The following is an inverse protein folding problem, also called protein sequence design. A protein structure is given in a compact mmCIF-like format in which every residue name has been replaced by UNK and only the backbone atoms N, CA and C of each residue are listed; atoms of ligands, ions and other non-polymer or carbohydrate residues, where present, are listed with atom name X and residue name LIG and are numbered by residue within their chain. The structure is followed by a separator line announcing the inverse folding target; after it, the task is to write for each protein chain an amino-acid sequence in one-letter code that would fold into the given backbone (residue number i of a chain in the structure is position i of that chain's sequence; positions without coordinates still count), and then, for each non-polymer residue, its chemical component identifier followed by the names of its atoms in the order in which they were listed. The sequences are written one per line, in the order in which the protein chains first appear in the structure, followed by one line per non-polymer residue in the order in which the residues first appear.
data_IF_833256844197
#
_entry.id   IF_833256844197
#
_cell.length_a   1.000
_cell.length_b   1.000
_cell.length_c   1.000
_cell.angle_alpha   90.00
_cell.angle_beta   90.00
_cell.angle_gamma   90.00
#
_symmetry.space_group_name_H-M   'P 1'
#
loop_
_entity.id
_entity.type
_entity.pdbx_description
1 polymer ?
#
# COMPACT_ATOMS: atom_id res chain seq x y z
N UNK A 1 1.72 14.62 10.83
CA UNK A 1 1.31 13.50 9.87
C UNK A 1 1.47 12.07 10.62
N UNK A 2 0.31 11.18 11.07
CA UNK A 2 0.74 9.84 11.39
C UNK A 2 0.62 8.96 10.89
N UNK A 3 1.34 8.24 10.65
CA UNK A 3 1.76 7.15 9.76
C UNK A 3 0.88 6.10 10.29
N UNK A 4 0.17 5.09 9.59
CA UNK A 4 -0.58 3.70 10.11
C UNK A 4 -0.14 2.93 9.96
N UNK A 5 0.08 1.68 10.54
CA UNK A 5 0.70 0.81 9.50
C UNK A 5 -0.09 0.10 8.77
N UNK A 6 0.22 -1.11 8.24
CA UNK A 6 -0.57 -2.00 7.30
C UNK A 6 -2.01 -2.35 7.85
N UNK A 7 -2.84 -1.61 6.45
CA UNK A 7 -4.40 -1.87 6.95
C UNK A 7 -4.95 -2.69 5.81
N UNK A 8 -4.59 -3.57 5.09
CA UNK A 8 -5.27 -4.46 4.32
C UNK A 8 -5.05 -6.14 4.75
N UNK A 9 -5.62 -7.17 4.51
CA UNK A 9 -4.91 -8.23 4.83
C UNK A 9 -3.93 -8.69 5.21
N UNK A 10 -3.76 -9.42 6.29
CA UNK A 10 -2.25 -9.42 7.34
C UNK A 10 -2.19 -10.88 7.15
N UNK A 11 -1.01 -11.55 6.54
CA UNK A 11 -0.84 -12.98 7.11
C UNK A 11 -1.00 -13.78 8.48
N UNK A 12 -1.19 -14.58 8.34
CA UNK A 12 -1.63 -15.71 9.33
C UNK A 12 -0.32 -15.98 10.06
N UNK A 13 0.65 -15.88 9.47
CA UNK A 13 2.33 -16.39 10.06
C UNK A 13 2.37 -15.45 11.03
N UNK A 14 2.78 -15.80 12.01
CA UNK A 14 3.57 -14.31 13.08
C UNK A 14 4.50 -14.06 12.98
N UNK A 15 5.00 -14.60 12.37
CA UNK A 15 6.57 -14.26 11.87
C UNK A 15 7.05 -13.22 10.76
N UNK A 16 6.27 -13.44 9.62
CA UNK A 16 5.32 -12.46 8.59
C UNK A 16 4.96 -11.09 9.54
N UNK A 17 4.02 -11.28 10.37
CA UNK A 17 2.96 -10.41 10.79
C UNK A 17 4.12 -9.62 11.59
N UNK A 18 5.03 -10.22 12.48
CA UNK A 18 6.17 -9.46 13.08
C UNK A 18 7.04 -8.78 12.42
N UNK A 19 7.34 -9.52 11.35
CA UNK A 19 8.06 -8.37 10.61
C UNK A 19 7.57 -7.29 9.69
N UNK A 20 6.17 -7.61 9.43
CA UNK A 20 5.40 -6.20 8.87
C UNK A 20 5.11 -5.41 10.12
N UNK A 21 5.06 -5.78 11.32
CA UNK A 21 4.98 -4.43 12.19
C UNK A 21 6.08 -3.79 12.46
N UNK A 22 7.75 -4.28 12.36
CA UNK A 22 9.27 -3.68 12.59
C UNK A 22 8.71 -3.23 11.04
N UNK A 23 8.74 -3.61 10.37
CA UNK A 23 8.90 -2.62 8.87
C UNK A 23 8.19 -1.52 8.85
N UNK A 24 7.17 -1.39 9.34
CA UNK A 24 5.67 -0.52 9.96
C UNK A 24 6.38 0.81 10.57
N UNK A 25 7.13 0.17 11.66
CA UNK A 25 8.00 1.05 12.37
C UNK A 25 9.31 1.67 11.79
N UNK A 26 9.99 1.11 11.13
CA UNK A 26 11.17 1.24 9.89
C UNK A 26 10.45 2.81 9.12
N UNK A 27 9.16 2.27 8.30
CA UNK A 27 8.53 2.94 7.24
C UNK A 27 8.05 4.86 7.94
N UNK A 28 7.68 4.40 8.82
CA UNK A 28 7.11 5.57 9.82
C UNK A 28 8.25 6.60 10.26
N UNK A 29 9.12 5.89 10.73
CA UNK A 29 10.28 6.70 10.77
C UNK A 29 11.22 7.16 9.42
N UNK A 30 11.35 6.38 8.51
CA UNK A 30 12.41 6.92 7.56
C UNK A 30 11.42 7.85 6.52
N UNK A 31 10.02 8.31 6.91
CA UNK A 31 8.91 8.86 6.66
C UNK A 31 8.69 9.98 7.39
N UNK A 32 9.51 10.18 8.57
CA UNK A 32 9.26 11.12 9.07
C UNK A 32 7.99 11.57 9.74
N UNK A 33 7.23 10.29 10.02
CA UNK A 33 6.12 10.24 11.42
C UNK A 33 6.04 11.24 12.26
N UNK A 34 4.92 11.51 12.80
CA UNK A 34 4.99 12.26 14.12
C UNK A 34 4.67 11.20 15.24
N UNK A 35 4.02 10.62 14.68
CA UNK A 35 3.63 9.46 15.25
C UNK A 35 2.45 8.13 14.78
N UNK A 36 2.81 7.22 15.22
CA UNK A 36 2.57 6.36 14.51
C UNK A 36 1.53 4.89 15.03
N UNK A 37 0.72 4.46 14.32
CA UNK A 37 -0.54 3.47 14.83
C UNK A 37 0.01 2.28 14.39
N UNK A 38 0.57 1.38 15.82
CA UNK A 38 0.86 -0.11 15.95
C UNK A 38 0.01 -1.18 15.16
N UNK A 39 0.26 -2.22 15.12
CA UNK A 39 -0.63 -3.78 14.39
C UNK A 39 0.09 -4.68 15.24
N UNK A 40 -0.57 -5.79 15.80
CA UNK A 40 -0.47 -6.42 16.51
C UNK A 40 -0.48 -8.45 15.76
N UNK A 41 0.28 -9.19 15.78
CA UNK A 41 0.62 -10.49 15.35
C UNK A 41 -0.73 -10.82 15.45
N UNK A 42 -1.94 -10.58 16.06
CA UNK A 42 -3.47 -11.18 15.84
C UNK A 42 -3.97 -10.48 15.03
N UNK A 43 -3.60 -9.33 13.93
CA UNK A 43 -4.40 -8.67 13.13
C UNK A 43 -5.32 -9.60 11.92
N UNK A 44 -4.67 -10.70 11.37
CA UNK A 44 -5.49 -11.91 10.48
C UNK A 44 -6.34 -12.69 11.57
N UNK A 45 -6.34 -12.79 12.64
CA UNK A 45 -7.32 -13.79 13.54
C UNK A 45 -8.18 -12.77 14.63
N UNK A 46 -8.34 -11.93 14.97
CA UNK A 46 -9.59 -11.14 15.73
C UNK A 46 -8.75 -10.23 16.44
N UNK A 47 -9.54 -9.55 17.44
CA UNK A 47 -9.37 -8.33 18.18
C UNK A 47 -7.78 -8.81 19.26
N UNK A 48 -6.78 -8.17 19.38
CA UNK A 48 -5.81 -8.61 20.11
C UNK A 48 -6.05 -8.66 21.42
N UNK A 49 -5.17 -9.83 22.27
CA UNK A 49 -4.69 -9.70 23.49
C UNK A 49 -4.51 -8.57 24.01
N UNK A 50 -4.03 -7.92 25.14
CA UNK A 50 -3.16 -6.98 25.73
C UNK A 50 -1.80 -7.01 25.50
N UNK A 51 -1.25 -8.21 25.86
CA UNK A 51 0.15 -8.88 25.64
C UNK A 51 0.75 -8.84 24.14
N UNK A 52 -0.65 -9.04 22.86
CA UNK A 52 -0.13 -9.00 21.46
C UNK A 52 0.31 -7.39 21.54
N UNK A 53 -0.65 -6.49 21.54
CA UNK A 53 -0.91 -5.36 21.63
C UNK A 53 0.66 -4.69 22.06
N UNK A 54 0.64 -4.78 23.48
CA UNK A 54 2.27 -4.52 23.99
C UNK A 54 3.39 -4.87 23.43
N UNK A 55 3.43 -6.52 22.76
CA UNK A 55 4.52 -6.98 21.85
C UNK A 55 4.57 -6.18 20.56
N UNK A 56 3.43 -6.07 19.76
CA UNK A 56 2.74 -4.79 18.43
C UNK A 56 3.91 -3.49 19.08
N UNK A 57 3.88 -3.08 20.23
CA UNK A 57 4.40 -1.94 20.20
C UNK A 57 5.80 -1.67 20.55
N UNK A 58 6.26 -2.76 21.44
CA UNK A 58 7.74 -3.10 21.19
C UNK A 58 8.21 -2.93 19.72
N UNK A 59 8.06 -3.60 19.14
CA UNK A 59 8.30 -4.42 17.87
C UNK A 59 8.35 -3.23 17.00
N UNK A 60 7.45 -2.26 16.54
CA UNK A 60 7.32 -0.72 16.29
C UNK A 60 8.39 0.30 17.03
N UNK A 61 8.77 0.21 18.08
CA UNK A 61 9.49 0.78 18.74
C UNK A 61 10.80 0.29 18.35
N UNK A 62 11.31 -0.98 18.13
CA UNK A 62 12.23 -1.67 17.87
C UNK A 62 13.01 -1.03 16.04
N UNK A 63 11.66 -1.03 15.23
CA UNK A 63 12.01 -0.79 13.85
C UNK A 63 12.20 0.69 13.83
N UNK A 64 11.88 1.74 14.35
CA UNK A 64 11.71 3.11 14.77
C UNK A 64 13.28 3.18 15.29
N UNK A 65 13.64 2.33 15.98
CA UNK A 65 15.15 2.63 16.39
C UNK A 65 16.32 2.40 15.34
N UNK A 66 15.83 0.86 14.84
CA UNK A 66 16.78 0.66 13.78
C UNK A 66 16.91 1.05 12.69
N UNK A 67 16.07 2.79 12.28
CA UNK A 67 15.43 3.82 10.88
C UNK A 67 16.43 4.65 11.56
N UNK A 68 16.85 4.87 12.62
CA UNK A 68 17.12 6.31 13.31
C UNK A 68 18.41 6.82 12.00
N UNK A 69 18.82 6.42 11.53
CA UNK A 69 20.24 7.00 10.55
C UNK A 69 19.16 6.92 8.82
N UNK A 70 18.42 6.59 8.36
CA UNK A 70 17.77 6.38 7.21
C UNK A 70 17.53 7.47 6.60
N UNK A 71 17.78 7.77 5.46
CA UNK A 71 17.49 9.15 5.16
C UNK A 71 17.00 9.06 3.15
N UNK A 72 15.83 9.31 2.84
CA UNK A 72 15.02 9.04 1.63
C UNK A 72 15.59 10.43 0.42
N UNK A 73 15.90 11.85 1.04
CA UNK A 73 16.35 12.74 0.43
C UNK A 73 17.05 12.59 -0.33
N UNK A 74 17.02 13.01 -2.04
CA UNK A 74 18.14 12.71 -2.60
C UNK A 74 18.49 11.65 -3.20
N UNK A 75 17.82 10.31 -2.85
CA UNK A 75 17.17 9.54 -3.91
C UNK A 75 16.51 9.89 -5.22
N UNK A 76 16.85 9.38 -6.27
CA UNK A 76 16.25 9.42 -7.83
C UNK A 76 14.73 8.81 -7.77
N UNK A 77 14.98 8.19 -6.93
CA UNK A 77 13.11 7.43 -7.32
C UNK A 77 12.28 8.02 -6.10
N UNK A 78 12.79 8.27 -4.57
CA UNK A 78 12.25 8.84 -3.81
C UNK A 78 11.70 10.14 -4.80
N UNK A 79 13.07 11.06 -4.98
CA UNK A 79 12.53 12.30 -5.45
C UNK A 79 11.48 12.41 -6.71
N UNK A 80 11.33 10.89 -7.65
CA UNK A 80 10.49 10.85 -8.70
C UNK A 80 9.29 10.23 -8.27
N UNK A 81 9.00 9.34 -7.19
CA UNK A 81 7.80 9.35 -6.96
C UNK A 81 6.66 10.50 -6.17
N UNK A 82 7.64 11.38 -5.13
CA UNK A 82 7.27 12.39 -4.90
C UNK A 82 6.84 13.26 -5.94
N UNK A 83 7.34 13.97 -6.61
CA UNK A 83 7.13 14.31 -8.06
C UNK A 83 5.74 13.62 -8.59
N UNK A 84 5.85 12.63 -8.55
CA UNK A 84 4.69 12.22 -9.35
C UNK A 84 3.23 12.06 -8.39
N UNK A 85 3.17 11.81 -6.99
CA UNK A 85 2.36 11.60 -6.14
C UNK A 85 1.42 13.32 -6.30
N UNK A 86 2.73 14.75 -5.82
CA UNK A 86 2.34 15.68 -6.37
C UNK A 86 1.51 15.98 -7.56
N UNK A 87 1.84 15.80 -8.59
CA UNK A 87 1.23 16.10 -9.92
C UNK A 87 -0.34 15.45 -10.03
N UNK A 88 -0.24 13.97 -9.47
CA UNK A 88 -1.73 13.09 -8.79
C UNK A 88 -2.19 14.06 -8.23
N UNK A 89 -2.13 14.60 -7.04
CA UNK A 89 -2.79 15.27 -5.97
C UNK A 89 -3.40 16.94 -6.24
N UNK A 90 -2.49 16.73 -7.11
CA UNK A 90 -2.46 18.98 -7.60
C UNK A 90 -4.34 19.19 -7.64
N UNK A 91 -4.13 18.61 -9.82
CA UNK A 91 -5.89 18.57 -10.31
C UNK A 91 -6.95 18.54 -9.24
N UNK A 92 -6.80 16.89 -8.50
CA UNK A 92 -7.99 16.61 -7.35
C UNK A 92 -8.27 17.51 -6.75
N UNK A 93 -7.36 18.17 -5.86
CA UNK A 93 -7.27 19.34 -5.01
C UNK A 93 -8.00 20.06 -5.96
N UNK A 94 -6.98 21.31 -6.75
CA UNK A 94 -7.76 22.63 -7.25
C UNK A 94 -9.40 21.90 -7.82
N UNK A 95 -9.75 20.93 -8.25
CA UNK A 95 -11.00 20.38 -9.14
C UNK A 95 -12.17 20.74 -7.88
N UNK A 96 -11.71 19.89 -6.15
CA UNK A 96 -12.54 19.63 -5.46
C UNK A 96 -12.81 21.21 -4.99
N UNK A 97 -11.87 22.35 -5.39
CA UNK A 97 -12.02 23.68 -4.87
C UNK A 97 -12.84 24.49 -5.56
N UNK A 98 -12.62 23.73 -6.95
CA UNK A 98 -12.88 24.71 -8.22
C UNK A 98 -15.03 24.24 -7.86
N UNK A 99 -15.03 23.20 -7.67
CA UNK A 99 -16.90 22.90 -7.20
C UNK A 99 -17.18 23.00 -5.93
N UNK A 100 -16.75 23.45 -5.20
CA UNK A 100 -16.92 24.43 -4.03
C UNK A 100 -17.19 25.60 -4.08
N UNK A 101 -16.57 26.24 -5.44
CA UNK A 101 -16.14 27.71 -5.09
C UNK A 101 -15.60 28.03 -4.06
N UNK A 102 -14.63 27.68 -3.99
CA UNK A 102 -13.63 27.63 -2.64
C UNK A 102 -13.61 27.43 -1.28
N UNK A 103 -14.98 26.92 -1.05
CA UNK A 103 -15.34 26.27 -0.06
C UNK A 103 -15.29 24.55 -0.17
N UNK A 104 -13.94 24.12 0.64
CA UNK A 104 -14.10 22.62 0.65
C UNK A 104 -14.58 22.20 1.23
N UNK A 105 -15.46 22.24 1.94
CA UNK A 105 -16.53 21.46 2.68
C UNK A 105 -17.69 21.16 1.27
N UNK A 106 -17.81 22.08 1.18
CA UNK A 106 -18.79 22.46 0.19
C UNK A 106 -18.52 21.27 -1.24
N UNK A 107 -16.89 21.74 -1.99
CA UNK A 107 -16.59 21.09 -2.35
C UNK A 107 -15.98 19.60 -2.82
N UNK A 108 -15.52 19.23 -0.99
CA UNK A 108 -15.64 17.66 -1.52
C UNK A 108 -17.20 17.29 -1.28
N UNK A 109 -18.30 17.50 -1.16
CA UNK A 109 -19.07 16.53 -1.35
C UNK A 109 -19.67 16.61 -2.54
N UNK A 110 -19.31 17.69 -3.35
CA UNK A 110 -19.75 17.83 -4.95
C UNK A 110 -18.87 16.53 -5.43
N UNK A 111 -17.67 17.06 -5.26
CA UNK A 111 -16.77 16.06 -6.12
C UNK A 111 -16.43 14.46 -5.63
N UNK A 112 -16.94 14.49 -4.06
CA UNK A 112 -17.27 12.32 -3.99
C UNK A 112 -18.91 12.54 -5.34
N UNK A 113 -19.69 13.17 -5.11
CA UNK A 113 -20.93 12.44 -5.45
C UNK A 113 -20.89 12.34 -7.32
N UNK A 114 -20.24 13.58 -7.84
CA UNK A 114 -19.28 13.53 -8.53
C UNK A 114 -17.96 12.35 -9.37
N UNK A 115 -17.20 11.69 -8.20
CA UNK A 115 -16.27 10.60 -8.44
C UNK A 115 -14.79 11.50 -8.83
N UNK A 116 -14.93 12.73 -8.97
CA UNK A 116 -13.55 13.44 -9.24
C UNK A 116 -12.44 13.29 -8.05
N UNK A 117 -13.47 12.83 -6.83
CA UNK A 117 -12.44 12.68 -5.29
C UNK A 117 -13.61 11.20 -5.18
N UNK A 118 -12.53 9.92 -5.22
CA UNK A 118 -13.23 8.97 -5.43
C UNK A 118 -12.24 8.24 -3.73
N UNK A 119 -12.95 6.94 -3.68
CA UNK A 119 -12.06 6.06 -2.30
C UNK A 119 -12.17 4.78 -3.48
N UNK A 120 -11.36 3.64 -2.96
CA UNK A 120 -11.16 2.18 -3.53
C UNK A 120 -12.38 1.53 -2.82
N UNK A 121 -12.88 0.60 -3.41
CA UNK A 121 -13.65 -0.65 -2.34
C UNK A 121 -14.96 0.14 -1.26
N UNK A 122 -14.99 1.43 -1.69
CA UNK A 122 -15.49 2.48 -0.19
C UNK A 122 -17.03 1.48 -0.22
N UNK A 123 -18.00 1.47 1.14
CA UNK A 123 -19.00 0.88 1.70
C UNK A 123 -19.96 2.31 1.32
N UNK A 124 -19.80 3.58 1.36
CA UNK A 124 -20.52 4.47 0.96
C UNK A 124 -21.45 4.73 -0.23
N UNK A 125 -22.85 4.57 0.17
CA UNK A 125 -23.34 4.69 -1.41
C UNK A 125 -23.23 5.93 -2.15
N UNK A 126 -22.81 7.21 -1.67
CA UNK A 126 -22.12 8.35 -2.26
C UNK A 126 -21.12 8.44 -2.50
N UNK A 127 -19.97 7.56 -2.35
CA UNK A 127 -19.07 7.45 -3.20
C UNK A 127 -19.21 6.46 -4.44
N UNK A 128 -18.18 6.97 -5.70
CA UNK A 128 -18.23 5.84 -7.07
C UNK A 128 -17.41 5.13 -6.99
N UNK A 129 -16.45 4.83 -6.63
CA UNK A 129 -15.49 3.42 -6.57
C UNK A 129 -15.68 2.91 -7.17
N UNK A 130 -14.99 3.56 -8.25
CA UNK A 130 -14.61 3.52 -9.31
C UNK A 130 -12.84 3.44 -9.95
N UNK A 131 -12.44 4.01 -8.78
CA UNK A 131 -10.92 4.05 -8.53
C UNK A 131 -10.59 3.05 -8.30
N UNK A 132 -9.76 2.45 -9.06
CA UNK A 132 -9.00 0.89 -8.82
C UNK A 132 -7.39 1.08 -8.77
N UNK A 133 -6.83 0.73 -7.90
CA UNK A 133 -5.46 0.89 -7.47
C UNK A 133 -5.06 -0.71 -7.88
N UNK A 134 -3.57 -0.70 -8.01
CA UNK A 134 -3.01 -2.48 -8.24
C UNK A 134 -1.09 -1.77 -8.05
N UNK A 135 -0.71 -2.83 -7.81
CA UNK A 135 0.61 -2.92 -7.10
C UNK A 135 1.23 -2.90 -8.34
N UNK A 136 2.52 -2.54 -8.75
CA UNK A 136 3.22 -2.69 -9.95
C UNK A 136 4.25 -4.04 -10.12
N UNK A 137 5.14 -3.50 -10.84
CA UNK A 137 6.12 -4.71 -10.89
C UNK A 137 7.26 -4.62 -10.19
N UNK A 138 7.48 -3.52 -9.11
CA UNK A 138 8.09 -3.24 -8.05
C UNK A 138 7.38 -3.24 -6.81
N UNK A 139 5.97 -3.09 -6.68
CA UNK A 139 5.21 -3.09 -5.97
C UNK A 139 4.31 -1.73 -5.29
N UNK A 140 4.65 -0.94 -5.96
CA UNK A 140 4.46 0.18 -5.78
C UNK A 140 3.04 0.70 -6.17
N UNK A 141 1.66 1.07 -5.39
CA UNK A 141 0.61 1.12 -5.86
C UNK A 141 0.09 2.13 -6.88
N UNK A 142 -0.59 1.62 -8.33
CA UNK A 142 -0.26 2.71 -9.29
C UNK A 142 -1.99 2.89 -9.82
N UNK A 143 -2.30 3.74 -10.63
CA UNK A 143 -3.77 3.70 -10.98
C UNK A 143 -3.81 2.70 -11.93
N UNK A 144 -5.04 1.93 -12.11
CA UNK A 144 -5.23 1.01 -12.75
C UNK A 144 -6.58 1.65 -13.20
N UNK A 145 -7.39 1.47 -12.90
CA UNK A 145 -8.76 2.28 -13.38
C UNK A 145 -8.67 4.42 -12.53
N UNK A 146 -8.75 4.86 -13.13
CA UNK A 146 -8.54 6.59 -12.58
C UNK A 146 -10.44 6.40 -12.02
N UNK A 147 -11.42 6.14 -12.76
CA UNK A 147 -12.78 6.68 -12.40
C UNK A 147 -12.88 8.14 -13.23
N UNK A 148 -13.39 8.85 -12.30
CA UNK A 148 -13.61 9.94 -12.97
C UNK A 148 -13.16 11.33 -12.04
N UNK A 149 -11.78 10.59 -11.55
CA UNK A 149 -10.78 11.72 -10.92
C UNK A 149 -9.76 12.34 -12.21
N UNK A 150 -9.35 13.15 -12.17
CA UNK A 150 -8.83 14.27 -12.79
C UNK A 150 -6.89 14.10 -12.87
N UNK A 151 -7.03 12.88 -12.91
CA UNK A 151 -5.41 12.64 -12.98
C UNK A 151 -5.01 12.76 -14.06
N UNK A 152 -3.71 13.36 -14.71
CA UNK A 152 -3.08 13.82 -15.83
C UNK A 152 -2.78 12.58 -16.27
N UNK A 153 -3.03 12.50 -17.83
CA UNK A 153 -2.49 11.40 -19.36
C UNK A 153 -1.49 10.75 -19.02
N UNK A 154 -0.48 11.65 -18.85
CA UNK A 154 0.62 11.18 -18.86
C UNK A 154 1.00 10.58 -17.39
N UNK A 155 0.64 10.66 -16.37
CA UNK A 155 0.99 9.87 -15.19
C UNK A 155 0.07 8.78 -15.24
N UNK A 156 -0.95 8.53 -15.80
CA UNK A 156 -1.79 7.55 -16.26
C UNK A 156 -1.03 6.30 -17.26
N UNK A 157 -0.17 7.13 -17.90
CA UNK A 157 0.52 6.43 -19.07
C UNK A 157 1.65 5.80 -18.27
N UNK A 158 2.43 6.26 -17.44
CA UNK A 158 3.08 5.66 -16.67
C UNK A 158 2.93 4.40 -15.41
N UNK A 159 1.76 4.87 -15.26
CA UNK A 159 0.87 3.83 -13.99
C UNK A 159 0.68 2.56 -15.07
N UNK A 160 0.20 2.92 -15.62
CA UNK A 160 -0.26 1.98 -16.98
C UNK A 160 0.78 0.86 -17.70
N UNK A 161 2.60 1.77 -17.65
CA UNK A 161 3.44 0.97 -17.95
C UNK A 161 3.78 0.06 -17.05
N UNK A 162 3.98 0.65 -15.74
CA UNK A 162 4.52 0.05 -14.36
C UNK A 162 3.43 -1.27 -14.07
N UNK A 163 1.95 -1.14 -14.59
CA UNK A 163 0.98 -2.32 -14.31
C UNK A 163 1.19 -3.48 -15.37
N UNK A 164 1.60 -2.95 -16.91
CA UNK A 164 1.59 -4.15 -17.69
C UNK A 164 3.03 -4.75 -17.75
N UNK A 165 3.63 -4.40 -17.16
CA UNK A 165 5.00 -4.92 -16.43
C UNK A 165 5.05 -6.35 -15.57
N UNK A 166 4.27 -5.30 -14.68
CA UNK A 166 3.99 -7.07 -13.73
C UNK A 166 3.10 -7.85 -14.63
N UNK A 167 1.92 -7.47 -15.26
CA UNK A 167 0.89 -8.19 -15.99
C UNK A 167 1.50 -9.09 -16.49
N UNK A 168 2.71 -8.66 -17.14
CA UNK A 168 3.78 -9.71 -18.08
C UNK A 168 4.52 -10.73 -17.24
N UNK A 169 5.64 -10.14 -16.35
CA UNK A 169 6.21 -10.87 -15.22
C UNK A 169 5.49 -12.49 -14.51
N UNK A 170 4.15 -11.71 -14.10
CA UNK A 170 2.89 -12.52 -13.69
C UNK A 170 2.53 -14.11 -14.79
N UNK A 171 2.67 -13.67 -15.89
CA UNK A 171 1.86 -14.26 -16.86
C UNK A 171 0.13 -14.35 -16.79
N UNK A 172 -0.21 -13.30 -16.30
CA UNK A 172 -1.26 -13.02 -16.45
C UNK A 172 -1.98 -12.03 -16.87
N UNK A 173 -3.53 -11.70 -17.21
CA UNK A 173 -3.87 -10.45 -18.02
C UNK A 173 -4.46 -8.97 -17.17
N UNK A 174 -3.83 -8.20 -18.27
CA UNK A 174 -3.91 -6.54 -17.47
C UNK A 174 -5.34 -6.32 -17.49
N UNK A 175 -5.47 -5.84 -16.19
CA UNK A 175 -7.18 -6.09 -15.78
C UNK A 175 -7.67 -5.86 -14.37
N UNK A 176 -8.52 -6.18 -14.13
CA UNK A 176 -9.16 -5.91 -12.69
C UNK A 176 -8.60 -7.11 -11.45
N UNK A 177 -7.65 -8.15 -12.18
CA UNK A 177 -7.54 -9.21 -11.50
C UNK A 177 -6.44 -8.64 -10.69
N UNK A 178 -5.58 -7.86 -11.38
CA UNK A 178 -3.98 -7.59 -10.57
C UNK A 178 -4.47 -6.29 -9.54
N UNK A 179 -5.92 -5.75 -9.40
CA UNK A 179 -5.78 -5.06 -8.05
C UNK A 179 -6.85 -6.21 -7.00
N UNK A 180 -7.46 -6.94 -7.52
CA UNK A 180 -8.16 -8.06 -6.50
C UNK A 180 -6.53 -9.02 -5.89
N UNK A 181 -5.68 -9.27 -6.85
CA UNK A 181 -4.19 -9.79 -6.29
C UNK A 181 -3.63 -8.93 -5.26
N UNK A 182 -3.77 -7.78 -5.68
CA UNK A 182 -2.88 -6.86 -4.70
C UNK A 182 -3.22 -6.20 -3.20
N UNK A 183 -4.68 -7.19 -3.51
CA UNK A 183 -4.98 -7.00 -1.85
C UNK A 183 -5.20 -7.81 -0.75
N UNK A 184 -4.42 -9.00 -1.68
CA UNK A 184 -4.20 -10.19 -1.49
C UNK A 184 -2.86 -10.89 -0.83
N UNK A 185 -1.49 -9.50 -1.53
CA UNK A 185 -0.65 -9.95 -1.46
C UNK A 185 0.32 -10.13 -0.36
N UNK A 186 0.15 -9.17 0.62
CA UNK A 186 0.55 -9.24 1.88
C UNK A 186 0.49 -10.18 2.83
N UNK A 187 -0.72 -11.09 2.53
CA UNK A 187 -1.26 -11.72 3.54
C UNK A 187 -1.03 -13.22 2.82
N UNK A 188 -0.45 -13.11 1.57
CA UNK A 188 0.04 -14.37 1.67
C UNK A 188 1.31 -15.42 2.26
N UNK A 189 1.58 -16.39 1.72
CA UNK A 189 2.23 -16.99 2.41
C UNK A 189 3.72 -16.89 2.04
N UNK A 190 5.24 -17.11 2.62
CA UNK A 190 6.44 -16.87 2.21
C UNK A 190 6.20 -17.66 1.04
N UNK A 191 5.62 -18.83 1.17
CA UNK A 191 6.27 -19.72 -0.26
C UNK A 191 5.57 -19.41 -1.63
N UNK A 192 4.52 -18.65 -1.59
CA UNK A 192 4.22 -17.80 -2.23
C UNK A 192 4.70 -16.42 -2.88
N UNK A 193 4.98 -15.76 -2.03
CA UNK A 193 5.83 -14.19 -2.12
C UNK A 193 7.30 -14.94 -2.60
N UNK A 194 8.05 -15.52 -2.39
CA UNK A 194 9.44 -15.39 -2.34
C UNK A 194 9.54 -17.42 -2.64
N UNK A 195 8.95 -17.85 -3.30
CA UNK A 195 9.51 -19.54 -3.52
C UNK A 195 10.72 -20.21 -3.71
N UNK A 196 10.87 -21.08 -2.78
CA UNK A 196 11.91 -21.44 -2.49
C UNK A 196 12.22 -22.86 -3.54
N UNK A 197 12.94 -22.19 -4.96
CA UNK A 197 13.07 -23.71 -5.83
C UNK A 197 13.69 -24.80 -5.37
N UNK A 198 14.91 -24.81 -4.31
CA UNK A 198 15.47 -26.14 -3.96
C UNK A 198 14.58 -26.87 -2.65
N UNK A 199 13.61 -26.23 -2.21
CA UNK A 199 13.06 -26.82 -1.19
C UNK A 199 12.36 -28.44 -0.93
N UNK A 200 11.75 -28.75 -2.26
CA UNK A 200 11.83 -30.20 -2.39
C UNK A 200 13.19 -31.03 -2.51
N UNK A 201 14.26 -30.50 -3.00
CA UNK A 201 15.48 -31.44 -2.78
C UNK A 201 16.28 -31.38 -1.66
N UNK A 202 15.93 -30.14 -0.54
CA UNK A 202 16.48 -30.27 0.54
C UNK A 202 15.69 -31.14 1.79
N UNK A 203 14.27 -31.42 0.96
CA UNK A 203 13.42 -32.25 2.47
C UNK A 203 13.71 -33.58 1.54
N UNK A 204 13.94 -34.13 0.85
CA UNK A 204 13.99 -34.78 0.00
C UNK A 204 15.39 -35.91 0.20
N UNK A 205 16.18 -35.05 0.35
CA UNK A 205 17.43 -35.69 0.78
C UNK A 205 18.07 -35.21 2.26
N UNK A 206 17.53 -35.98 3.15
CA UNK A 206 17.53 -36.24 4.75
C UNK A 206 18.60 -36.09 4.96
N UNK A 207 19.31 -35.72 5.93
CA UNK A 207 20.49 -35.69 6.82
C UNK A 207 21.44 -37.00 5.84
N UNK A 208 22.60 -36.62 6.04
CA UNK A 208 23.45 -37.65 5.14
C UNK A 208 24.23 -37.88 6.73
N UNK A 209 23.73 -38.95 7.46
CA UNK A 209 24.13 -39.31 8.93
C UNK A 209 25.99 -39.78 8.60
#
# INVERSE_FOLDING_TARGET
MTSLHWMGAWPQDEAQAAALIVYGGVLAAAGGAVSVTTKSTHEAIGIPTPEANAEGLRMTRMGIYLARTIRLEGLDEYEREKQLIGREVRPVVEKVLDMGDGDVALGSVRAIEAGVLDIPWSPNRHVKSRVLPARDVDGYLRILEPGDMPIPKDALEYHQERLRMRAERDSQPYGPDLAVSSVYEISETLDRLLPFPWRDEVLTKGPKG
#
